data_IF_946192831793
#
_entry.id   IF_946192831793
#
_cell.length_a   1.000
_cell.length_b   1.000
_cell.length_c   1.000
_cell.angle_alpha   90.00
_cell.angle_beta   90.00
_cell.angle_gamma   90.00
#
_symmetry.space_group_name_H-M   'P 1'
#
loop_
_entity.id
_entity.type
_entity.pdbx_description
1 polymer ?
#
# COMPACT_ATOMS: atom_id res chain seq x y z
N UNK A 1 -12.17 -19.12 -15.33
CA UNK A 1 -11.10 -18.88 -15.74
C UNK A 1 -11.22 -17.03 -15.36
N UNK A 2 -10.49 -16.67 -14.57
CA UNK A 2 -10.42 -15.26 -14.13
C UNK A 2 -9.12 -15.04 -14.83
N UNK A 3 -8.90 -14.35 -15.90
CA UNK A 3 -7.76 -13.52 -16.74
C UNK A 3 -7.47 -12.03 -15.94
N UNK A 4 -6.61 -12.20 -15.20
CA UNK A 4 -5.75 -10.75 -14.55
C UNK A 4 -5.42 -10.36 -15.96
N UNK A 5 -5.96 -9.18 -16.32
CA UNK A 5 -5.50 -8.09 -17.68
C UNK A 5 -4.56 -7.55 -17.27
N UNK A 6 -3.23 -8.28 -18.14
CA UNK A 6 -1.76 -7.34 -17.89
C UNK A 6 -2.56 -5.47 -18.48
N UNK A 7 -1.39 -4.76 -17.63
CA UNK A 7 -1.55 -3.84 -17.79
C UNK A 7 -1.15 -3.41 -18.98
N UNK A 8 -1.73 -3.00 -19.77
CA UNK A 8 -1.38 -2.23 -21.19
C UNK A 8 -0.90 -0.74 -21.23
N UNK A 9 0.39 -0.32 -22.00
CA UNK A 9 0.84 0.76 -21.96
C UNK A 9 -0.24 1.93 -22.41
N UNK A 10 -1.08 1.60 -22.80
CA UNK A 10 -2.20 2.38 -23.67
C UNK A 10 -3.47 2.76 -22.61
N UNK A 11 -3.25 2.65 -21.84
CA UNK A 11 -4.05 3.02 -20.36
C UNK A 11 -3.66 3.89 -19.06
N UNK A 12 -1.95 3.89 -19.04
CA UNK A 12 -1.70 4.71 -18.20
C UNK A 12 -1.97 6.31 -18.14
N UNK A 13 -2.32 7.02 -16.91
CA UNK A 13 -2.68 7.83 -16.91
C UNK A 13 -1.20 8.79 -17.52
N UNK A 14 -1.34 9.72 -17.98
CA UNK A 14 -0.40 10.84 -18.04
C UNK A 14 0.51 11.42 -17.12
N UNK A 15 -0.04 11.21 -15.96
CA UNK A 15 0.75 11.79 -14.77
C UNK A 15 1.79 10.46 -14.72
N UNK A 16 1.13 9.13 -14.57
CA UNK A 16 2.29 7.39 -14.68
C UNK A 16 3.33 7.26 -15.56
N UNK A 17 2.74 7.92 -17.15
CA UNK A 17 3.68 7.98 -18.50
C UNK A 17 5.03 9.20 -18.02
N UNK A 18 4.79 10.13 -17.56
CA UNK A 18 5.58 11.05 -17.27
C UNK A 18 6.49 10.66 -16.06
N UNK A 19 5.80 10.39 -15.19
CA UNK A 19 6.61 9.43 -13.61
C UNK A 19 7.51 8.79 -14.06
N UNK A 20 7.12 7.54 -15.44
CA UNK A 20 8.33 6.72 -15.69
C UNK A 20 9.47 7.41 -16.22
N UNK A 21 9.26 8.30 -17.16
CA UNK A 21 9.97 9.03 -17.77
C UNK A 21 10.98 9.70 -16.60
N UNK A 22 10.61 9.87 -15.92
CA UNK A 22 11.21 10.71 -14.79
C UNK A 22 12.29 10.24 -14.05
N UNK A 23 11.70 8.87 -13.67
CA UNK A 23 12.12 7.73 -13.12
C UNK A 23 13.18 7.11 -13.56
N UNK A 24 13.37 6.78 -14.64
CA UNK A 24 14.54 6.54 -15.70
C UNK A 24 15.49 7.17 -15.87
N UNK A 25 15.44 8.48 -15.70
CA UNK A 25 15.75 9.66 -15.99
C UNK A 25 17.18 10.17 -14.69
N UNK A 26 16.47 9.46 -13.50
CA UNK A 26 17.42 9.07 -12.32
C UNK A 26 18.71 8.27 -11.98
N UNK A 27 19.61 8.88 -11.28
CA UNK A 27 20.61 8.11 -11.25
C UNK A 27 20.56 6.51 -10.52
N UNK A 28 20.71 5.27 -11.08
CA UNK A 28 21.01 4.42 -10.09
C UNK A 28 21.18 4.10 -9.39
N UNK A 29 22.18 4.48 -8.87
CA UNK A 29 23.04 4.57 -7.48
C UNK A 29 22.39 5.23 -6.63
N UNK A 30 21.68 6.32 -6.61
CA UNK A 30 21.26 7.44 -5.71
C UNK A 30 19.01 6.32 -5.46
N UNK A 31 19.07 5.57 -6.56
CA UNK A 31 17.59 5.31 -6.54
C UNK A 31 17.40 3.90 -5.53
N UNK A 32 18.03 3.16 -4.94
CA UNK A 32 17.94 1.75 -3.93
C UNK A 32 17.96 2.59 -2.56
N UNK A 33 18.55 3.93 -2.04
CA UNK A 33 18.14 4.61 -0.68
C UNK A 33 17.30 5.44 -0.63
N UNK A 34 16.93 5.92 -1.93
CA UNK A 34 14.91 6.41 -1.68
C UNK A 34 14.35 5.32 -1.40
N UNK A 35 14.29 4.43 -2.66
CA UNK A 35 13.21 3.27 -1.93
C UNK A 35 13.08 2.77 -0.61
N UNK A 36 14.18 2.45 0.09
CA UNK A 36 14.64 1.99 1.32
C UNK A 36 13.84 2.92 2.03
N UNK A 37 14.39 4.07 2.08
CA UNK A 37 13.45 5.06 2.57
C UNK A 37 12.49 5.46 2.68
N UNK A 38 11.90 4.97 1.17
CA UNK A 38 10.22 5.59 1.31
C UNK A 38 9.58 3.92 1.87
N UNK A 39 9.97 2.82 2.13
CA UNK A 39 9.60 1.84 2.43
C UNK A 39 9.26 1.74 3.94
N UNK A 40 10.42 2.29 4.63
CA UNK A 40 10.39 2.00 5.81
C UNK A 40 9.38 3.09 6.42
N UNK A 41 9.19 4.40 5.76
CA UNK A 41 7.86 5.72 6.00
C UNK A 41 6.44 5.22 5.65
N UNK A 42 6.21 4.35 4.38
CA UNK A 42 5.13 3.65 3.82
C UNK A 42 3.88 3.06 4.55
N UNK A 43 3.96 2.86 6.11
CA UNK A 43 3.72 3.20 6.70
C UNK A 43 2.94 4.45 7.89
N UNK A 44 3.43 5.40 7.57
CA UNK A 44 3.39 6.65 8.27
C UNK A 44 2.44 7.83 7.88
N UNK A 45 1.55 7.53 7.09
CA UNK A 45 0.96 8.03 5.88
C UNK A 45 0.74 9.80 6.48
N UNK A 46 0.40 9.82 7.89
CA UNK A 46 0.13 11.50 8.51
C UNK A 46 1.88 12.46 8.94
N UNK A 47 3.04 11.59 8.38
CA UNK A 47 4.12 12.57 8.62
C UNK A 47 4.98 12.45 7.10
N UNK A 48 5.16 13.77 6.31
CA UNK A 48 6.39 13.98 5.41
C UNK A 48 6.87 12.77 5.38
N UNK A 49 7.21 12.36 4.40
CA UNK A 49 8.32 11.59 4.05
C UNK A 49 9.57 12.17 4.22
N UNK A 50 10.19 13.56 4.12
CA UNK A 50 11.39 14.11 3.60
C UNK A 50 10.87 15.41 4.65
N UNK A 51 11.62 16.18 5.37
CA UNK A 51 12.01 17.32 5.50
C UNK A 51 12.40 18.45 4.51
N UNK A 52 11.88 19.42 4.54
CA UNK A 52 11.73 20.56 3.72
C UNK A 52 13.30 20.82 3.06
N UNK A 53 14.02 20.63 4.05
CA UNK A 53 15.76 20.30 3.80
C UNK A 53 16.36 19.22 2.89
N UNK A 54 15.67 17.95 3.47
CA UNK A 54 15.97 17.05 2.56
C UNK A 54 14.84 17.06 0.80
N UNK A 55 13.67 17.40 1.31
CA UNK A 55 13.25 17.49 -0.08
C UNK A 55 14.62 18.48 -1.27
N UNK A 56 14.59 19.76 -0.38
CA UNK A 56 15.95 20.33 -1.42
C UNK A 56 17.15 19.49 -1.85
N UNK A 57 17.49 18.52 -1.13
CA UNK A 57 18.72 17.90 -1.10
C UNK A 57 18.65 16.64 -2.16
N UNK A 58 17.68 16.33 -1.96
CA UNK A 58 16.31 15.14 -2.99
C UNK A 58 16.23 15.88 -4.71
N UNK A 59 16.12 17.17 -4.71
CA UNK A 59 15.88 18.05 -5.86
C UNK A 59 17.32 18.41 -6.73
N UNK A 60 18.12 18.28 -5.82
CA UNK A 60 19.62 18.57 -6.42
C UNK A 60 20.02 17.26 -6.87
N UNK A 61 19.83 16.26 -5.79
CA UNK A 61 20.39 15.10 -6.24
C UNK A 61 19.99 14.00 -7.30
N UNK A 62 18.63 14.44 -7.67
CA UNK A 62 17.90 14.09 -8.67
C UNK A 62 17.90 14.91 -9.88
N UNK A 63 18.43 16.06 -9.59
CA UNK A 63 18.15 17.49 -10.65
C UNK A 63 16.50 17.08 -11.30
N UNK A 64 15.72 17.51 -10.43
CA UNK A 64 14.43 17.43 -10.74
C UNK A 64 14.02 18.75 -10.33
N UNK A 65 13.01 19.46 -10.64
CA UNK A 65 12.41 20.42 -10.23
C UNK A 65 11.16 19.77 -8.52
N UNK A 66 10.91 20.41 -7.60
CA UNK A 66 9.80 20.36 -6.68
C UNK A 66 8.76 19.37 -7.04
N UNK A 67 8.05 20.19 -8.13
CA UNK A 67 6.74 19.31 -9.06
C UNK A 67 7.42 17.80 -9.25
N UNK A 68 8.63 17.87 -10.17
CA UNK A 68 8.85 16.72 -11.02
C UNK A 68 9.17 15.52 -9.40
N UNK A 69 10.08 15.72 -8.69
CA UNK A 69 10.07 15.16 -7.80
C UNK A 69 8.91 15.13 -6.63
N UNK A 70 7.89 16.00 -6.30
CA UNK A 70 6.56 15.07 -5.83
C UNK A 70 5.85 13.99 -6.80
N UNK A 71 6.01 14.16 -8.09
CA UNK A 71 5.23 13.20 -8.45
C UNK A 71 6.15 11.78 -8.83
N UNK A 72 7.47 12.17 -8.80
CA UNK A 72 8.29 10.77 -8.27
C UNK A 72 7.84 10.10 -7.24
N UNK A 73 7.99 10.81 -6.18
CA UNK A 73 7.92 10.49 -4.90
C UNK A 73 6.13 9.73 -4.88
N UNK A 74 5.34 9.86 -5.20
CA UNK A 74 3.90 10.02 -5.08
C UNK A 74 3.74 8.37 -6.14
N UNK A 75 4.55 8.36 -6.86
CA UNK A 75 4.63 7.09 -8.02
C UNK A 75 4.95 6.30 -7.45
N UNK A 76 6.45 6.63 -6.90
CA UNK A 76 7.05 5.40 -5.83
C UNK A 76 6.34 5.06 -4.76
N UNK A 77 5.75 5.58 -4.01
CA UNK A 77 4.89 5.15 -3.13
C UNK A 77 3.69 4.51 -3.48
N UNK A 78 3.32 5.39 -4.35
CA UNK A 78 1.62 4.00 -5.03
C UNK A 78 1.88 3.15 -5.04
N UNK A 79 3.41 2.47 -6.35
CA UNK A 79 3.46 1.46 -6.68
C UNK A 79 3.69 0.49 -5.29
N UNK A 80 4.61 1.28 -4.01
CA UNK A 80 4.93 0.36 -2.89
C UNK A 80 3.93 -0.05 -2.27
N UNK A 81 2.25 0.63 -1.99
CA UNK A 81 1.04 1.00 -1.36
C UNK A 81 0.45 -0.24 -2.12
N UNK A 82 1.01 -0.56 -3.52
CA UNK A 82 -0.07 -1.40 -4.21
C UNK A 82 1.10 -2.85 -4.02
N UNK A 83 2.49 -2.95 -4.06
CA UNK A 83 2.47 -3.98 -3.66
C UNK A 83 2.19 -4.77 -2.61
N UNK A 84 2.00 -4.11 -1.16
CA UNK A 84 1.83 -4.31 0.15
C UNK A 84 -0.05 -4.82 -0.40
N UNK A 85 -0.62 -4.03 -1.36
CA UNK A 85 -2.07 -4.51 -0.81
C UNK A 85 -2.19 -5.99 -1.35
N UNK A 86 -1.94 -6.33 -2.81
CA UNK A 86 -1.85 -7.27 -3.51
C UNK A 86 -0.88 -8.57 -3.23
N UNK A 87 -0.32 -7.99 -1.80
CA UNK A 87 1.13 -9.04 -1.64
C UNK A 87 1.90 -9.53 -2.96
N UNK A 88 2.76 -8.79 -3.37
CA UNK A 88 2.98 -9.13 -4.20
C UNK A 88 4.35 -9.37 -4.12
N UNK A 89 4.99 -10.69 -5.19
CA UNK A 89 6.28 -11.28 -5.00
C UNK A 89 7.21 -10.64 -5.48
N UNK A 90 8.18 -10.13 -5.16
CA UNK A 90 9.71 -9.31 -5.99
C UNK A 90 9.45 -9.28 -7.48
N UNK A 91 9.59 -10.57 -7.92
CA UNK A 91 10.16 -11.23 -9.35
C UNK A 91 8.62 -10.37 -9.99
N UNK A 92 7.64 -10.87 -9.04
CA UNK A 92 6.08 -10.16 -9.94
C UNK A 92 6.28 -8.39 -10.35
N UNK A 93 7.01 -7.73 -9.31
CA UNK A 93 6.78 -6.66 -9.15
C UNK A 93 7.73 -5.88 -9.96
N UNK A 94 8.56 -6.36 -10.03
CA UNK A 94 9.60 -6.38 -11.32
C UNK A 94 9.30 -6.73 -12.99
N UNK A 95 8.78 -7.50 -12.89
CA UNK A 95 7.85 -7.47 -14.76
C UNK A 95 6.75 -6.89 -14.51
N UNK A 96 6.20 -6.58 -13.28
CA UNK A 96 4.92 -5.58 -13.78
C UNK A 96 5.38 -4.35 -13.92
N UNK A 97 6.52 -3.50 -13.40
CA UNK A 97 7.06 -2.30 -13.39
C UNK A 97 8.07 -2.70 -15.36
N UNK A 98 8.48 -3.54 -15.55
CA UNK A 98 9.04 -3.75 -16.97
C UNK A 98 7.83 -3.29 -18.08
N UNK A 99 6.77 -4.11 -17.48
CA UNK A 99 5.78 -4.11 -18.36
C UNK A 99 4.83 -2.12 -18.68
N UNK A 100 5.22 -1.51 -17.81
CA UNK A 100 4.91 0.12 -18.03
C UNK A 100 6.55 0.88 -18.49
N UNK A 101 7.38 -0.10 -18.95
CA UNK A 101 8.43 -0.02 -19.04
C UNK A 101 9.99 1.43 -18.36
N UNK A 102 9.42 0.95 -17.15
CA UNK A 102 10.66 1.60 -16.12
C UNK A 102 12.06 0.62 -16.45
N UNK A 103 12.98 1.03 -17.00
CA UNK A 103 14.04 0.76 -17.18
C UNK A 103 14.49 -0.87 -16.06
N UNK A 104 15.30 -1.72 -16.55
CA UNK A 104 15.52 -2.82 -16.10
C UNK A 104 16.44 -3.04 -14.74
N UNK A 105 17.40 -1.51 -14.10
CA UNK A 105 18.51 -1.63 -13.05
C UNK A 105 17.12 -0.23 -12.24
N UNK A 106 16.26 -0.10 -12.60
CA UNK A 106 15.69 0.63 -12.09
C UNK A 106 14.51 -0.54 -11.42
N UNK A 107 13.69 -1.26 -12.09
CA UNK A 107 13.23 -2.18 -11.79
C UNK A 107 13.82 -3.33 -10.94
N UNK A 108 14.45 -3.70 -11.46
CA UNK A 108 15.83 -4.57 -9.92
C UNK A 108 16.22 -3.58 -8.74
N UNK A 109 16.26 -1.97 -8.60
CA UNK A 109 15.98 -1.89 -7.26
C UNK A 109 14.92 -2.17 -6.94
N UNK A 110 13.74 -1.86 -7.50
CA UNK A 110 12.46 -2.09 -6.68
C UNK A 110 12.57 -3.57 -5.73
N UNK A 111 12.39 -4.66 -6.91
CA UNK A 111 12.67 -6.14 -6.57
C UNK A 111 12.94 -6.28 -5.15
N UNK A 112 14.47 -5.81 -5.47
CA UNK A 112 15.92 -5.77 -4.43
C UNK A 112 15.05 -5.41 -2.74
N UNK A 113 14.43 -4.14 -3.30
CA UNK A 113 13.93 -3.32 -2.39
C UNK A 113 12.89 -3.85 -1.45
N UNK A 114 12.25 -4.52 -2.06
CA UNK A 114 10.68 -5.27 -2.01
C UNK A 114 11.24 -6.09 -1.11
N UNK A 115 12.24 -7.32 -1.56
CA UNK A 115 12.79 -8.92 -1.59
C UNK A 115 13.11 -8.64 0.45
N UNK A 116 13.77 -7.19 -0.02
CA UNK A 116 14.57 -7.07 1.45
C UNK A 116 13.52 -6.77 2.86
N UNK A 117 12.40 -5.78 1.94
CA UNK A 117 12.00 -5.13 3.42
C UNK A 117 10.62 -5.24 3.19
N UNK A 118 10.25 -6.14 2.13
CA UNK A 118 8.81 -5.71 1.63
C UNK A 118 7.20 -6.46 2.78
N UNK A 119 7.97 -8.12 3.13
CA UNK A 119 7.15 -8.69 4.22
C UNK A 119 6.84 -8.12 5.87
N UNK A 120 7.94 -7.39 6.13
CA UNK A 120 7.99 -6.35 7.37
C UNK A 120 6.99 -5.30 6.71
N UNK A 121 7.08 -4.79 5.99
CA UNK A 121 6.23 -3.38 5.45
C UNK A 121 4.68 -3.89 5.28
N UNK A 122 4.46 -5.22 4.89
CA UNK A 122 3.00 -5.97 4.76
C UNK A 122 2.58 -6.20 6.03
N UNK A 123 3.52 -6.88 7.01
CA UNK A 123 2.78 -7.15 8.67
C UNK A 123 2.85 -5.63 9.24
N UNK A 124 3.37 -4.70 9.59
CA UNK A 124 3.33 -3.26 10.06
C UNK A 124 1.72 -2.52 9.18
N UNK A 125 1.65 -2.86 7.84
CA UNK A 125 0.43 -2.61 7.37
C UNK A 125 -0.50 -3.13 8.22
N UNK A 126 -0.57 -4.35 7.44
CA UNK A 126 -1.92 -5.11 8.49
C UNK A 126 -1.98 -4.88 9.64
N UNK A 127 -0.66 -4.44 10.79
CA UNK A 127 -0.87 -4.50 12.35
C UNK A 127 -1.52 -2.80 12.25
N UNK A 128 -1.71 -1.43 11.61
CA UNK A 128 -2.05 -0.57 12.08
C UNK A 128 -3.17 -0.34 11.31
N UNK A 129 -4.16 -1.44 9.90
CA UNK A 129 -5.02 -1.67 9.91
C UNK A 129 -5.77 -2.65 11.33
N UNK A 130 -5.37 -3.70 11.90
CA UNK A 130 -6.28 -4.02 13.11
C UNK A 130 -5.77 -3.03 14.47
N UNK A 131 -5.05 -1.98 14.22
CA UNK A 131 -4.92 -0.92 15.52
C UNK A 131 -5.94 -0.57 15.60
N UNK A 132 -6.51 -0.36 16.88
CA UNK A 132 -8.10 0.16 16.99
C UNK A 132 -8.15 1.98 16.86
N UNK A 133 -7.67 2.69 15.83
CA UNK A 133 -7.73 3.51 16.19
C UNK A 133 -8.99 4.09 14.77
N UNK A 134 -9.45 3.30 14.28
CA UNK A 134 -10.56 3.15 12.80
C UNK A 134 -11.60 1.96 12.59
N UNK A 135 -11.66 1.39 13.89
CA UNK A 135 -12.34 0.09 13.20
C UNK A 135 -13.52 0.39 12.50
N UNK A 136 -14.29 1.30 11.74
CA UNK A 136 -15.48 1.58 11.62
C UNK A 136 -15.48 1.06 9.46
N UNK A 137 -14.39 1.11 8.94
CA UNK A 137 -14.05 0.44 7.49
C UNK A 137 -14.31 -0.65 7.20
N UNK A 138 -13.76 -1.57 8.44
CA UNK A 138 -13.52 -3.24 8.16
C UNK A 138 -14.79 -4.00 8.72
N UNK A 139 -15.23 -2.97 10.13
CA UNK A 139 -16.47 -3.96 10.53
C UNK A 139 -17.50 -3.97 9.46
N UNK A 140 -17.83 -3.38 8.46
CA UNK A 140 -19.02 -3.61 7.53
C UNK A 140 -18.97 -5.11 6.66
N UNK A 141 -17.33 -4.79 6.29
CA UNK A 141 -16.79 -5.83 5.44
C UNK A 141 -16.71 -7.21 5.90
N UNK A 142 -16.45 -7.29 7.41
CA UNK A 142 -16.79 -8.71 7.61
C UNK A 142 -17.77 -8.88 8.34
N UNK A 143 -18.71 -8.31 8.61
CA UNK A 143 -20.21 -8.18 8.83
C UNK A 143 -20.86 -8.78 7.66
N UNK A 144 -20.58 -8.20 6.53
CA UNK A 144 -21.07 -8.64 5.32
C UNK A 144 -20.89 -10.14 4.87
N UNK A 145 -19.25 -10.41 5.28
CA UNK A 145 -18.92 -12.06 4.47
C UNK A 145 -19.43 -12.60 5.41
N UNK A 146 -19.75 -12.54 6.63
CA UNK A 146 -20.51 -13.05 8.01
C UNK A 146 -22.23 -13.13 7.50
N UNK A 147 -22.67 -12.18 6.94
CA UNK A 147 -23.86 -11.72 6.97
C UNK A 147 -24.36 -13.19 5.45
N UNK A 148 -23.44 -13.10 4.17
CA UNK A 148 -23.42 -13.78 3.51
C UNK A 148 -23.39 -15.19 3.52
N UNK A 149 -22.21 -15.42 5.27
CA UNK A 149 -22.07 -16.88 5.30
C UNK A 149 -23.53 -17.65 6.48
N UNK A 150 -24.19 -16.32 7.08
CA UNK A 150 -25.37 -16.56 7.36
C UNK A 150 -26.46 -16.65 6.61
N UNK A 151 -26.57 -16.47 5.87
CA UNK A 151 -27.20 -16.56 4.60
C UNK A 151 -27.83 -17.68 4.25
N UNK A 152 -26.54 -19.02 4.09
CA UNK A 152 -26.80 -20.49 4.04
C UNK A 152 -27.37 -20.98 5.48
N UNK A 153 -28.25 -21.16 5.78
CA UNK A 153 -29.61 -21.91 6.97
C UNK A 153 -30.10 -20.88 7.71
N UNK A 154 -30.94 -20.72 7.49
CA UNK A 154 -31.82 -20.47 8.70
C UNK A 154 -32.47 -19.46 9.94
N UNK A 155 -33.58 -19.03 9.61
CA UNK A 155 -35.09 -18.58 10.50
C UNK A 155 -34.26 -17.82 11.33
N UNK A 156 -34.64 -16.39 10.86
CA UNK A 156 -35.05 -15.08 11.85
C UNK A 156 -34.68 -15.09 13.00
N UNK A 157 -33.75 -14.30 13.78
CA UNK A 157 -33.54 -14.00 15.31
C UNK A 157 -34.58 -13.40 16.03
N UNK A 158 -35.21 -13.70 16.52
CA UNK A 158 -36.11 -12.83 17.55
C UNK A 158 -35.34 -12.90 18.90
N UNK A 159 -34.72 -12.13 19.18
CA UNK A 159 -34.28 -11.84 20.48
C UNK A 159 -34.96 -11.62 21.52
N UNK A 160 -34.81 -12.28 22.23
CA UNK A 160 -35.75 -12.56 23.86
C UNK A 160 -34.27 -12.18 24.70
N UNK A 161 -34.76 -10.78 25.41
CA UNK A 161 -33.63 -10.90 26.83
C UNK A 161 -34.47 -11.19 28.31
N UNK A 162 -34.00 -12.52 28.27
CA UNK A 162 -34.28 -12.23 30.05
C UNK A 162 -32.91 -12.25 30.93
N UNK A 163 -32.82 -11.43 31.71
CA UNK A 163 -32.20 -10.56 32.39
C UNK A 163 -32.32 -11.43 33.71
N UNK A 164 -31.90 -12.61 33.81
CA UNK A 164 -31.69 -13.29 35.64
C UNK A 164 -30.77 -12.06 36.44
N UNK A 165 -31.42 -11.26 37.40
CA UNK A 165 -30.64 -10.34 38.33
C UNK A 165 -30.81 -11.52 39.47
N UNK A 166 -29.80 -12.43 39.90
CA UNK A 166 -29.76 -13.24 41.45
C UNK A 166 -30.04 -12.47 42.59
N UNK A 167 -30.60 -12.87 43.33
CA UNK A 167 -31.25 -12.56 44.85
C UNK A 167 -30.17 -11.41 45.84
N UNK A 168 -31.18 -11.30 46.75
CA UNK A 168 -30.70 -11.21 48.46
C UNK A 168 -31.50 -10.22 48.59
N UNK A 169 -32.47 -11.00 49.79
CA UNK A 169 -33.44 -10.52 50.80
C UNK A 169 -33.05 -9.66 51.63
N UNK A 170 -33.42 -8.63 51.40
CA UNK A 170 -33.33 -7.49 52.74
C UNK A 170 -34.82 -7.45 53.94
N UNK A 171 -34.68 -8.25 55.12
CA UNK A 171 -35.77 -8.26 55.79
C UNK A 171 -35.94 -6.51 56.65
#
# INVERSE_FOLDING_TARGET
>A
SGATAPLTPSFLPPSIRRAVSLLNAVDPGRFPRLLSRLLQKLHLKAVSTFSEEEEEKLQIAFSLEKRDLHLVLETISFILEQAVYHNLKPASLQQQLQSIHLDQDKAEAFASAWAAAGQDTIEKFRQRVLTPQKLETIGWQLNLQMAESMQAKLKSPQAVLELGVSNEDSK
#
